data_IF_879590038155
#
_entry.id   IF_879590038155
#
_cell.length_a   1.000
_cell.length_b   1.000
_cell.length_c   1.000
_cell.angle_alpha   90.00
_cell.angle_beta   90.00
_cell.angle_gamma   90.00
#
_symmetry.space_group_name_H-M   'P 1'
#
loop_
_entity.id
_entity.type
_entity.pdbx_description
1 polymer ?
#
# COMPACT_ATOMS: atom_id res chain seq x y z
N UNK A 1 1.34 19.84 -33.60
CA UNK A 1 1.82 20.39 -32.51
C UNK A 1 0.88 20.86 -31.39
N UNK A 2 1.58 20.63 -30.57
CA UNK A 2 0.60 20.66 -29.05
C UNK A 2 0.78 23.14 -29.27
N UNK A 3 -0.62 23.17 -28.85
CA UNK A 3 -0.33 24.87 -29.33
C UNK A 3 -0.17 25.72 -28.08
N UNK A 4 0.36 27.39 -28.31
CA UNK A 4 1.26 27.92 -27.90
C UNK A 4 0.73 28.45 -26.26
N UNK A 5 -0.18 26.96 -25.70
CA UNK A 5 -0.77 27.15 -24.23
C UNK A 5 -0.41 26.03 -23.80
N UNK A 6 0.83 24.80 -24.13
CA UNK A 6 1.33 23.96 -24.00
C UNK A 6 2.60 24.21 -22.68
N UNK A 7 2.64 23.87 -21.21
CA UNK A 7 2.99 23.80 -19.99
C UNK A 7 3.60 22.83 -20.53
N UNK A 8 5.23 22.49 -20.70
CA UNK A 8 5.76 21.03 -20.17
C UNK A 8 6.07 20.92 -18.60
N UNK A 9 5.44 20.73 -18.28
CA UNK A 9 5.59 20.61 -16.62
C UNK A 9 6.71 19.45 -16.17
N UNK A 10 7.21 18.50 -16.97
CA UNK A 10 7.54 17.17 -16.55
C UNK A 10 6.64 16.15 -15.92
N UNK A 11 5.78 16.54 -14.97
CA UNK A 11 4.40 15.87 -14.69
C UNK A 11 4.10 14.82 -16.00
N UNK A 12 3.70 12.95 -15.54
CA UNK A 12 3.21 12.69 -16.09
C UNK A 12 1.33 12.85 -16.32
N UNK A 13 1.10 12.99 -14.94
CA UNK A 13 -0.79 13.33 -14.81
C UNK A 13 -0.84 14.66 -14.85
N UNK A 14 -0.87 15.20 -16.13
CA UNK A 14 -1.36 16.31 -16.09
C UNK A 14 -2.01 17.07 -17.30
N UNK A 15 -2.90 17.94 -17.27
CA UNK A 15 -4.04 18.50 -17.94
C UNK A 15 -3.42 18.80 -19.63
N UNK A 16 -4.35 19.11 -20.35
CA UNK A 16 -4.69 18.92 -21.72
C UNK A 16 -3.91 20.37 -22.20
N UNK A 17 -3.62 21.60 -21.10
CA UNK A 17 -2.20 22.38 -21.41
C UNK A 17 -0.95 21.86 -20.70
N UNK A 18 -0.83 20.61 -20.07
CA UNK A 18 0.55 20.14 -19.48
C UNK A 18 0.59 20.84 -18.13
N UNK A 19 -0.59 21.57 -17.48
CA UNK A 19 -0.18 21.60 -16.38
C UNK A 19 -0.91 20.47 -15.61
N UNK A 20 0.08 20.13 -13.83
CA UNK A 20 -0.31 19.43 -13.55
C UNK A 20 -1.97 19.55 -12.86
N UNK A 21 -2.46 18.23 -12.36
CA UNK A 21 -3.34 18.38 -11.67
C UNK A 21 -3.64 18.64 -10.24
N UNK A 22 -4.45 18.87 -9.59
CA UNK A 22 -4.21 19.14 -7.96
C UNK A 22 -4.12 17.65 -7.22
N UNK A 23 -3.47 17.48 -6.23
CA UNK A 23 -2.76 16.25 -5.46
C UNK A 23 -4.42 15.03 -5.35
N UNK A 24 -5.54 16.32 -4.90
CA UNK A 24 -6.47 15.72 -4.31
C UNK A 24 -7.64 15.30 -5.54
N UNK A 25 -7.15 15.26 -6.51
CA UNK A 25 -7.95 15.30 -7.83
C UNK A 25 -8.07 13.85 -7.97
N UNK A 26 -6.65 13.37 -7.86
CA UNK A 26 -6.75 11.47 -8.41
C UNK A 26 -7.46 10.90 -7.10
N UNK A 27 -7.56 11.08 -6.22
CA UNK A 27 -8.51 11.20 -4.63
C UNK A 27 -9.75 11.18 -4.91
N UNK A 28 -10.40 12.33 -5.31
CA UNK A 28 -11.94 12.43 -5.78
C UNK A 28 -11.88 11.60 -6.70
N UNK A 29 -11.74 11.70 -7.98
CA UNK A 29 -11.75 10.26 -9.06
C UNK A 29 -12.01 9.51 -8.88
N UNK A 30 -10.68 8.70 -7.91
CA UNK A 30 -11.12 7.10 -7.31
C UNK A 30 -11.99 7.13 -6.62
N UNK A 31 -12.99 7.63 -5.73
CA UNK A 31 -14.24 8.10 -5.50
C UNK A 31 -15.35 7.75 -5.74
N UNK A 32 -15.30 8.71 -7.09
CA UNK A 32 -16.22 8.66 -8.22
C UNK A 32 -16.60 7.51 -8.90
N UNK A 33 -15.13 6.98 -9.29
CA UNK A 33 -15.25 5.34 -10.09
C UNK A 33 -15.21 4.51 -8.94
N UNK A 34 -14.94 4.16 -8.34
CA UNK A 34 -15.84 3.08 -7.17
C UNK A 34 -17.47 3.10 -7.15
N UNK A 35 -17.56 4.49 -6.88
CA UNK A 35 -19.22 4.46 -6.43
C UNK A 35 -20.10 4.63 -7.78
N UNK A 36 -19.36 5.06 -9.41
CA UNK A 36 -20.14 4.54 -10.64
C UNK A 36 -19.82 3.54 -11.13
N UNK A 37 -19.26 2.60 -10.61
CA UNK A 37 -18.76 0.53 -10.30
C UNK A 37 -19.85 0.06 -9.26
N UNK A 38 -20.83 0.38 -8.48
CA UNK A 38 -21.23 0.14 -7.23
C UNK A 38 -19.89 -0.73 -6.30
N UNK A 39 -18.94 -0.10 -6.05
CA UNK A 39 -17.77 -0.60 -5.58
C UNK A 39 -17.59 -0.83 -3.75
N UNK A 40 -17.20 -1.19 -3.04
CA UNK A 40 -16.73 -0.51 -1.56
C UNK A 40 -16.13 0.56 -1.39
N UNK A 41 -16.44 0.97 -0.60
CA UNK A 41 -16.00 2.76 -0.51
C UNK A 41 -14.72 2.85 0.13
N UNK A 42 -13.07 2.53 -0.39
CA UNK A 42 -12.05 2.58 -0.17
C UNK A 42 -11.21 3.80 -0.66
N UNK A 43 -10.51 3.91 0.34
CA UNK A 43 -9.37 4.89 -0.16
C UNK A 43 -8.50 4.68 -1.05
N UNK A 44 -7.88 5.52 -1.60
CA UNK A 44 -6.75 5.42 -2.94
C UNK A 44 -5.23 4.65 -2.03
N UNK A 45 -5.18 5.41 -0.67
CA UNK A 45 -4.02 4.40 0.11
C UNK A 45 -4.05 3.14 0.09
N UNK A 46 -5.58 2.61 0.49
CA UNK A 46 -5.64 1.56 0.71
C UNK A 46 -5.44 0.26 -0.41
N UNK A 47 -5.06 0.84 -1.48
CA UNK A 47 -4.16 0.09 -2.83
C UNK A 47 -2.88 -0.45 -2.08
N UNK A 48 -2.11 0.79 -1.62
CA UNK A 48 -0.95 0.81 -1.15
C UNK A 48 -1.01 -0.07 -0.01
N UNK A 49 -1.38 -0.26 0.84
CA UNK A 49 -1.66 -1.67 1.78
C UNK A 49 -1.93 -2.70 1.63
N UNK A 50 -3.28 -2.74 0.40
CA UNK A 50 -2.93 -4.33 -0.57
C UNK A 50 -1.84 -4.86 -0.74
N UNK A 51 -1.43 -3.85 -1.32
CA UNK A 51 0.17 -4.17 -2.15
C UNK A 51 1.18 -4.82 -1.48
N UNK A 52 1.52 -3.85 0.17
CA UNK A 52 2.09 -4.46 1.15
C UNK A 52 1.65 -6.50 1.34
N UNK A 53 0.40 -5.97 1.38
CA UNK A 53 -0.26 -7.34 2.46
C UNK A 53 0.39 -8.52 1.15
N UNK A 54 -0.02 -8.54 -0.04
CA UNK A 54 0.01 -9.40 -1.14
C UNK A 54 1.32 -10.03 -1.12
N UNK A 55 2.65 -8.74 -0.75
CA UNK A 55 3.64 -9.55 -0.75
C UNK A 55 4.52 -9.65 0.11
N UNK A 56 3.82 -9.65 1.32
CA UNK A 56 4.34 -10.13 2.80
C UNK A 56 3.30 -11.54 2.71
N UNK A 57 2.21 -11.76 2.61
CA UNK A 57 1.41 -13.12 2.34
C UNK A 57 2.84 -13.66 1.55
N UNK A 58 3.34 -13.42 0.19
CA UNK A 58 4.08 -14.59 -0.51
C UNK A 58 5.52 -14.58 -0.09
N UNK A 59 5.82 -14.33 1.21
CA UNK A 59 6.61 -14.48 2.06
C UNK A 59 8.21 -13.38 1.69
N UNK A 60 7.76 -12.22 0.81
CA UNK A 60 9.05 -11.12 0.69
C UNK A 60 9.57 -10.66 2.16
N UNK A 61 10.39 -10.25 1.79
CA UNK A 61 10.89 -9.51 3.67
C UNK A 61 10.34 -7.83 3.72
N UNK A 62 9.88 -8.00 4.93
CA UNK A 62 9.27 -6.54 5.19
C UNK A 62 10.36 -5.25 4.70
N UNK A 63 11.82 -5.10 4.70
CA UNK A 63 12.70 -4.41 4.16
C UNK A 63 12.59 -3.67 2.80
N UNK A 64 12.11 -5.23 2.12
CA UNK A 64 12.50 -5.30 0.39
C UNK A 64 11.21 -4.18 0.50
N UNK A 65 9.91 -4.94 1.19
CA UNK A 65 8.41 -4.56 0.77
C UNK A 65 8.32 -2.90 0.84
N UNK A 66 9.25 -2.41 2.16
CA UNK A 66 9.41 -0.91 2.36
C UNK A 66 10.11 -0.28 1.06
N UNK A 67 11.43 -0.90 0.88
CA UNK A 67 11.84 -0.57 -0.39
C UNK A 67 10.90 -0.03 -1.40
N UNK A 68 10.60 -1.41 -1.93
CA UNK A 68 9.19 -1.17 -3.46
C UNK A 68 8.11 -0.10 -3.22
N UNK A 69 8.00 0.42 -1.96
CA UNK A 69 6.81 1.03 -1.46
C UNK A 69 7.47 2.73 -1.61
N UNK A 70 9.16 2.56 -1.74
CA UNK A 70 9.69 4.17 -1.55
C UNK A 70 9.29 4.47 0.03
N UNK A 71 10.22 4.80 0.38
CA UNK A 71 10.93 5.16 1.90
C UNK A 71 9.41 5.96 2.73
N UNK A 72 8.30 6.53 2.03
CA UNK A 72 7.67 7.69 2.37
C UNK A 72 6.75 7.01 3.91
N UNK A 73 6.65 6.03 4.00
CA UNK A 73 6.25 5.81 5.31
C UNK A 73 6.09 4.49 6.04
N UNK A 74 7.58 4.07 6.36
CA UNK A 74 8.20 2.93 7.57
C UNK A 74 7.10 3.48 8.75
N UNK A 75 6.76 4.00 9.09
CA UNK A 75 6.31 4.68 10.11
C UNK A 75 4.41 3.60 10.29
N UNK A 76 3.78 4.01 9.29
CA UNK A 76 2.86 3.50 9.13
C UNK A 76 3.08 2.12 8.88
N UNK A 77 3.49 1.64 7.95
CA UNK A 77 4.38 0.04 7.58
C UNK A 77 4.31 -0.56 8.55
N UNK A 78 5.26 0.05 9.87
CA UNK A 78 5.99 -1.13 10.58
C UNK A 78 4.57 -0.66 11.96
N UNK A 79 3.91 0.33 11.98
CA UNK A 79 2.69 0.39 13.06
C UNK A 79 1.59 -0.68 12.63
N UNK A 80 0.85 -0.43 11.82
CA UNK A 80 -0.26 -1.42 11.17
C UNK A 80 0.11 -2.76 10.99
N UNK A 81 1.73 -2.53 10.66
CA UNK A 81 1.94 -4.55 9.96
C UNK A 81 2.50 -5.64 11.29
N UNK A 82 3.02 -4.45 12.43
CA UNK A 82 3.64 -5.33 13.53
C UNK A 82 2.54 -6.16 14.36
N UNK A 83 1.66 -4.68 14.23
CA UNK A 83 0.27 -5.30 15.26
C UNK A 83 -0.42 -6.19 14.39
N UNK A 84 -0.53 -6.24 13.22
CA UNK A 84 -1.57 -6.93 12.30
C UNK A 84 -1.18 -8.59 12.20
N UNK A 85 0.70 -8.55 12.22
CA UNK A 85 0.75 -10.01 12.02
C UNK A 85 1.68 -10.54 13.09
N UNK A 86 1.59 -9.32 14.01
CA UNK A 86 2.04 -10.45 15.66
C UNK A 86 1.71 -11.60 16.10
N UNK A 87 0.50 -11.98 14.98
CA UNK A 87 -0.10 -13.35 14.84
C UNK A 87 0.41 -14.58 14.88
N UNK A 88 2.17 -14.42 13.85
CA UNK A 88 3.05 -14.93 12.97
C UNK A 88 4.05 -15.00 14.58
N UNK A 89 4.00 -14.09 15.54
CA UNK A 89 4.36 -14.52 16.71
C UNK A 89 4.26 -16.01 17.36
N UNK A 90 2.76 -16.06 17.37
CA UNK A 90 1.97 -16.78 18.14
C UNK A 90 2.24 -18.40 17.26
N UNK A 91 2.77 -18.23 16.28
CA UNK A 91 2.93 -19.75 15.47
C UNK A 91 4.69 -19.84 15.33
N UNK A 92 5.22 -18.81 16.10
CA UNK A 92 6.74 -19.03 16.26
C UNK A 92 6.61 -19.85 17.33
N UNK A 93 6.09 -18.98 18.33
CA UNK A 93 6.00 -19.63 19.73
C UNK A 93 5.46 -20.89 19.62
N UNK A 94 4.17 -21.59 19.41
CA UNK A 94 3.90 -22.92 19.35
C UNK A 94 5.19 -23.87 18.83
N UNK A 95 5.73 -22.71 17.51
CA UNK A 95 6.58 -24.33 16.54
C UNK A 95 7.75 -24.28 17.54
N UNK A 96 8.22 -22.92 17.79
CA UNK A 96 9.02 -23.39 19.68
C UNK A 96 8.44 -24.45 20.74
N UNK A 97 7.02 -24.11 21.50
CA UNK A 97 7.19 -25.04 22.07
C UNK A 97 6.62 -26.18 21.81
N UNK A 98 6.14 -26.88 20.59
CA UNK A 98 6.08 -28.19 19.68
C UNK A 98 7.09 -28.49 19.76
N UNK A 99 8.72 -27.73 19.40
CA UNK A 99 9.54 -28.21 19.28
C UNK A 99 10.71 -28.37 20.69
N UNK A 100 10.35 -27.17 21.50
CA UNK A 100 11.23 -28.14 22.99
C UNK A 100 10.31 -29.23 23.40
N UNK A 101 9.05 -29.65 22.73
CA UNK A 101 8.54 -30.78 23.68
C UNK A 101 7.42 -30.90 25.23
N UNK A 102 7.25 -29.99 25.14
CA UNK A 102 6.45 -30.00 26.19
C UNK A 102 5.29 -30.72 25.74
N UNK A 103 5.38 -31.57 25.59
CA UNK A 103 3.98 -33.09 26.04
C UNK A 103 3.95 -32.79 27.46
N UNK A 104 2.84 -32.00 28.16
CA UNK A 104 2.80 -32.41 29.55
C UNK A 104 1.55 -32.89 29.56
N UNK A 105 1.41 -34.23 30.00
CA UNK A 105 0.07 -34.63 30.62
C UNK A 105 -1.02 -33.80 31.32
#
# INVERSE_FOLDING_TARGET
MLGDEYIDSGYVYIQDNGKPYRVNTLTEQFGLFLERNALPKIRLHDLRHTFASILYEAGVDLKAISEALGHSDLATTNKIYTHRFDKTHEKTINVMSTALGRDKD
#
